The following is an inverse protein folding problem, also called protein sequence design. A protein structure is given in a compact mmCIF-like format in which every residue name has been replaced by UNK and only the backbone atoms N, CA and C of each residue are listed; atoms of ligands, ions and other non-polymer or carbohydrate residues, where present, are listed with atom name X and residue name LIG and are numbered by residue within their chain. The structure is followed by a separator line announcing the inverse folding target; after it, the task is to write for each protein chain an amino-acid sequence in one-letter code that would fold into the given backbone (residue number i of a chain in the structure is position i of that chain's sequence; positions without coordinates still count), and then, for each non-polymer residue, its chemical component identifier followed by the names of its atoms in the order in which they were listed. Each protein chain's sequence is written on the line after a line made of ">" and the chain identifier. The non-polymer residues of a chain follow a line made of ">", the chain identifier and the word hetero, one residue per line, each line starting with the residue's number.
data_IF_385233045098
#
_entry.id   IF_385233045098
#
_cell.length_a   1.000
_cell.length_b   1.000
_cell.length_c   1.000
_cell.angle_alpha   90.00
_cell.angle_beta   90.00
_cell.angle_gamma   90.00
#
_symmetry.space_group_name_H-M   'P 1'
#
loop_
_entity.id
_entity.type
_entity.pdbx_description
1 polymer ?
#
# COMPACT_ATOMS: atom_id res chain seq x y z
N UNK A 1 -20.23 5.26 -41.22
CA UNK A 1 -19.05 6.42 -40.65
C UNK A 1 -18.34 6.01 -39.82
N UNK A 2 -16.61 5.45 -40.53
CA UNK A 2 -15.66 5.37 -39.78
C UNK A 2 -14.98 6.30 -38.80
N UNK A 3 -14.32 5.62 -37.71
CA UNK A 3 -13.89 6.34 -36.57
C UNK A 3 -12.25 6.35 -36.72
N UNK A 4 -12.06 6.51 -37.87
CA UNK A 4 -10.61 6.17 -38.43
C UNK A 4 -9.72 8.12 -38.99
N UNK A 5 -10.49 8.86 -38.16
CA UNK A 5 -9.91 10.00 -39.16
C UNK A 5 -10.38 11.75 -38.30
N UNK A 6 -10.06 11.02 -37.02
CA UNK A 6 -10.46 12.47 -36.16
C UNK A 6 -9.39 12.50 -35.08
N UNK A 7 -7.84 12.01 -35.76
CA UNK A 7 -6.48 11.90 -34.28
C UNK A 7 -4.99 12.25 -34.98
N UNK A 8 -5.59 13.24 -35.82
CA UNK A 8 -4.35 13.91 -36.64
C UNK A 8 -4.53 15.65 -36.69
N UNK A 9 -4.14 15.88 -35.78
CA UNK A 9 -3.00 17.51 -35.95
C UNK A 9 -2.86 18.03 -34.31
N UNK A 10 -2.24 18.74 -34.15
CA UNK A 10 -1.17 18.89 -32.93
C UNK A 10 -1.07 17.80 -31.99
N UNK A 11 0.97 17.70 -31.85
CA UNK A 11 2.09 18.52 -32.67
C UNK A 11 2.08 19.14 -31.28
N UNK A 12 3.02 18.85 -30.41
CA UNK A 12 3.51 19.18 -29.29
C UNK A 12 2.97 19.28 -27.93
N UNK A 13 2.27 18.23 -27.17
CA UNK A 13 1.79 18.32 -26.09
C UNK A 13 3.02 18.10 -25.12
N UNK A 14 3.41 19.11 -24.19
CA UNK A 14 4.23 19.35 -23.44
C UNK A 14 3.77 18.19 -22.62
N UNK A 15 4.51 16.89 -22.23
CA UNK A 15 3.91 15.55 -21.64
C UNK A 15 4.39 15.88 -20.41
N UNK A 16 3.07 16.67 -19.53
CA UNK A 16 2.79 16.78 -18.42
C UNK A 16 4.19 16.06 -17.65
N UNK A 17 5.02 16.35 -16.76
CA UNK A 17 6.05 15.40 -16.00
C UNK A 17 5.02 14.74 -14.71
N UNK A 18 3.67 14.49 -14.67
CA UNK A 18 3.63 13.99 -13.46
C UNK A 18 3.72 12.40 -13.63
N UNK A 19 4.41 12.35 -12.59
CA UNK A 19 4.83 10.72 -12.25
C UNK A 19 4.13 9.91 -11.43
N UNK A 20 3.22 9.99 -10.99
CA UNK A 20 2.25 8.65 -10.08
C UNK A 20 0.88 9.31 -11.26
N UNK A 21 0.70 7.68 -11.13
CA UNK A 21 -0.57 6.85 -12.03
C UNK A 21 -1.40 6.57 -11.60
N UNK A 22 -3.06 6.46 -11.19
CA UNK A 22 -3.82 5.83 -10.95
C UNK A 22 -4.59 5.01 -11.85
N UNK A 23 -4.52 3.57 -11.20
CA UNK A 23 -5.15 3.09 -11.98
C UNK A 23 -5.24 1.74 -12.15
N UNK A 24 -6.00 0.21 -12.46
CA UNK A 24 -5.70 -1.02 -12.33
C UNK A 24 -4.77 -1.39 -12.73
N UNK A 25 -4.15 -2.83 -11.62
CA UNK A 25 -2.88 -3.26 -12.08
C UNK A 25 -3.14 -4.38 -14.03
N UNK A 26 -4.22 -4.91 -13.05
CA UNK A 26 -5.22 -5.81 -14.40
C UNK A 26 -5.64 -4.78 -15.40
N UNK A 27 -5.56 -3.86 -16.56
CA UNK A 27 -6.37 -2.92 -17.28
C UNK A 27 -7.77 -3.26 -17.43
N UNK A 28 -7.69 -4.97 -17.69
CA UNK A 28 -8.89 -5.60 -18.21
C UNK A 28 -10.23 -5.31 -16.69
N UNK A 29 -10.31 -4.88 -15.84
CA UNK A 29 -11.11 -4.00 -14.82
C UNK A 29 -11.22 -2.81 -14.71
N UNK A 30 -11.33 -2.23 -15.56
CA UNK A 30 -11.51 -1.50 -16.19
C UNK A 30 -12.54 -1.58 -17.32
N UNK A 31 -12.44 -2.31 -17.88
CA UNK A 31 -13.38 -3.40 -18.96
C UNK A 31 -14.37 -4.31 -18.47
N UNK A 32 -15.81 -4.33 -18.88
CA UNK A 32 -16.47 -4.73 -18.44
C UNK A 32 -17.25 -5.72 -20.45
N UNK A 33 -16.94 -6.60 -20.12
CA UNK A 33 -16.78 -7.47 -21.78
C UNK A 33 -18.41 -7.81 -21.88
N UNK A 34 -19.30 -7.80 -21.34
CA UNK A 34 -20.79 -7.90 -21.24
C UNK A 34 -21.10 -6.87 -22.08
N UNK A 35 -21.21 -5.60 -21.80
CA UNK A 35 -21.32 -4.50 -22.27
C UNK A 35 -20.44 -3.56 -23.35
N UNK A 36 -19.53 -3.83 -23.02
CA UNK A 36 -18.30 -3.44 -23.92
C UNK A 36 -17.83 -2.43 -23.17
N UNK A 37 -18.32 -1.71 -22.16
CA UNK A 37 -18.35 -0.47 -21.49
C UNK A 37 -17.55 -0.01 -20.89
N UNK A 38 -16.24 0.85 -20.55
CA UNK A 38 -15.49 1.13 -19.78
C UNK A 38 -15.96 1.89 -18.39
N UNK A 39 -15.41 1.20 -17.44
CA UNK A 39 -15.28 2.06 -15.96
C UNK A 39 -14.41 3.04 -15.94
N UNK A 40 -14.80 3.84 -15.88
CA UNK A 40 -14.07 5.47 -16.13
C UNK A 40 -13.89 5.69 -14.65
N UNK A 41 -13.33 5.33 -13.81
CA UNK A 41 -12.53 6.13 -12.73
C UNK A 41 -12.41 7.52 -12.88
N UNK A 42 -13.29 8.53 -13.01
CA UNK A 42 -12.71 9.58 -13.56
C UNK A 42 -12.19 10.28 -12.02
N UNK A 43 -10.71 9.52 -11.73
CA UNK A 43 -10.15 10.29 -10.90
C UNK A 43 -8.77 11.54 -11.31
N UNK A 44 -8.76 12.14 -10.55
CA UNK A 44 -7.33 13.28 -10.92
C UNK A 44 -6.27 12.33 -10.89
N UNK A 45 -5.25 12.07 -11.69
CA UNK A 45 -4.06 11.41 -11.86
C UNK A 45 -4.51 9.91 -12.67
N UNK A 46 -5.46 10.16 -13.06
CA UNK A 46 -5.42 8.31 -13.99
C UNK A 46 -4.76 8.29 -15.20
N UNK A 47 -4.45 7.34 -15.20
CA UNK A 47 -3.83 6.69 -17.16
C UNK A 47 -4.65 7.25 -17.61
N UNK A 48 -4.15 8.38 -18.98
CA UNK A 48 -4.51 9.11 -20.17
C UNK A 48 -5.28 7.67 -20.52
N UNK A 49 -6.95 8.03 -21.49
CA UNK A 49 -7.87 7.29 -21.86
C UNK A 49 -6.58 6.09 -22.78
N UNK A 50 -5.97 7.11 -23.87
CA UNK A 50 -5.09 6.33 -25.22
C UNK A 50 -4.19 4.65 -24.41
N UNK A 51 -3.70 5.56 -23.58
CA UNK A 51 -2.83 4.69 -22.99
C UNK A 51 -3.28 3.42 -22.31
N UNK A 52 -4.48 3.80 -21.63
CA UNK A 52 -5.31 2.55 -20.87
C UNK A 52 -6.17 1.78 -22.15
N UNK A 53 -5.94 2.32 -23.06
CA UNK A 53 -6.83 1.22 -24.46
C UNK A 53 -6.02 0.60 -25.13
N UNK A 54 -4.34 1.31 -24.75
CA UNK A 54 -3.17 0.31 -25.46
C UNK A 54 -3.21 -0.75 -24.66
N UNK A 55 -3.07 -0.64 -23.48
CA UNK A 55 -3.06 -1.42 -22.11
C UNK A 55 -3.76 -3.18 -21.78
N UNK A 56 -5.22 -1.82 -22.64
CA UNK A 56 -6.31 -3.30 -22.61
C UNK A 56 -5.75 -4.24 -23.92
N UNK A 57 -5.77 -3.82 -24.80
CA UNK A 57 -5.26 -3.75 -26.16
C UNK A 57 -4.65 -5.21 -26.29
N UNK A 58 -3.21 -4.81 -25.56
CA UNK A 58 -1.93 -5.75 -25.24
C UNK A 58 -2.67 -6.99 -24.29
N UNK A 59 -2.97 -6.87 -23.13
CA UNK A 59 -3.76 -7.72 -22.31
C UNK A 59 -4.56 -8.64 -22.79
N UNK A 60 -5.35 -8.41 -24.23
CA UNK A 60 -6.47 -9.11 -24.25
C UNK A 60 -5.51 -10.07 -25.42
N UNK A 61 -4.88 -9.90 -26.08
CA UNK A 61 -3.98 -10.47 -26.99
C UNK A 61 -2.77 -11.59 -26.55
N UNK A 62 -2.24 -11.32 -25.22
CA UNK A 62 -1.01 -11.72 -24.18
C UNK A 62 -1.62 -12.68 -23.43
N UNK A 63 -3.03 -12.36 -23.25
CA UNK A 63 -3.63 -13.45 -21.46
C UNK A 63 -3.02 -14.50 -21.27
N UNK A 64 -3.17 -15.58 -22.24
CA UNK A 64 -2.40 -16.67 -22.06
C UNK A 64 -0.92 -16.39 -21.53
N UNK A 65 -0.11 -15.57 -21.93
CA UNK A 65 1.37 -15.11 -21.88
C UNK A 65 1.53 -15.14 -20.34
N UNK A 66 0.80 -13.88 -20.07
CA UNK A 66 0.82 -13.08 -19.01
C UNK A 66 0.26 -14.09 -17.79
N UNK A 67 -0.91 -14.78 -18.38
CA UNK A 67 -0.83 -15.99 -16.71
C UNK A 67 0.12 -17.06 -16.75
N UNK A 68 0.84 -17.80 -17.23
CA UNK A 68 1.86 -18.34 -17.70
C UNK A 68 3.22 -17.37 -16.85
N UNK A 69 3.14 -16.69 -17.44
CA UNK A 69 4.16 -15.68 -16.26
C UNK A 69 4.20 -15.60 -14.59
N UNK A 70 2.53 -14.98 -14.56
CA UNK A 70 2.12 -14.98 -13.02
C UNK A 70 2.22 -16.36 -12.40
N UNK A 71 1.75 -17.88 -13.30
CA UNK A 71 2.13 -18.58 -12.68
C UNK A 71 3.36 -19.53 -12.47
N UNK A 72 4.31 -18.26 -13.07
CA UNK A 72 5.54 -18.78 -13.02
C UNK A 72 6.43 -18.00 -11.62
N UNK A 73 6.28 -16.82 -12.03
CA UNK A 73 6.60 -16.28 -10.71
C UNK A 73 5.93 -16.15 -9.46
N UNK A 74 4.47 -16.63 -9.21
CA UNK A 74 3.63 -17.58 -8.23
C UNK A 74 4.41 -18.03 -7.66
N UNK A 75 5.11 -19.48 -7.84
CA UNK A 75 5.76 -20.10 -6.82
C UNK A 75 5.94 -20.14 -5.98
N UNK A 76 6.71 -19.21 -5.40
CA UNK A 76 6.85 -18.76 -4.33
C UNK A 76 5.96 -18.26 -3.62
N UNK A 77 4.85 -17.91 -3.49
CA UNK A 77 3.41 -17.00 -3.04
C UNK A 77 3.48 -17.59 -1.78
N UNK A 78 2.79 -16.75 -0.56
CA UNK A 78 2.47 -16.86 0.44
C UNK A 78 1.37 -17.10 0.67
N UNK A 79 -0.07 -16.74 0.16
CA UNK A 79 -1.10 -17.07 0.13
C UNK A 79 -1.99 -17.95 -0.89
N UNK A 80 -2.63 -18.43 -0.37
CA UNK A 80 -3.55 -19.19 -1.42
C UNK A 80 -5.26 -18.57 -1.44
N UNK A 81 -5.95 -18.17 -0.70
CA UNK A 81 -7.35 -17.94 -0.76
C UNK A 81 -7.40 -16.64 -1.86
N UNK A 82 -8.22 -16.75 -2.52
CA UNK A 82 -8.41 -15.06 -3.49
C UNK A 82 -8.87 -14.13 -2.79
N UNK A 83 -8.84 -13.17 -3.29
CA UNK A 83 -8.50 -11.60 -2.94
C UNK A 83 -9.63 -11.12 -3.30
N UNK A 84 -10.85 -10.73 -2.79
CA UNK A 84 -11.82 -10.29 -2.70
C UNK A 84 -11.65 -8.85 -2.84
N UNK A 85 -11.77 -7.85 -3.59
CA UNK A 85 -11.67 -6.39 -3.99
C UNK A 85 -13.00 -6.34 -3.29
N UNK A 86 -14.21 -6.60 -3.08
CA UNK A 86 -15.03 -6.33 -2.36
C UNK A 86 -15.46 -6.29 -0.84
N UNK A 87 -14.59 -7.47 -0.07
CA UNK A 87 -14.97 -7.22 1.10
C UNK A 87 -14.18 -6.52 1.97
N UNK A 88 -13.23 -5.82 1.53
CA UNK A 88 -12.43 -5.10 2.57
C UNK A 88 -12.09 -3.08 1.65
N UNK A 89 -12.28 -2.59 2.15
CA UNK A 89 -12.44 -1.30 1.56
C UNK A 89 -10.63 -0.78 2.89
N UNK A 90 -9.90 -0.71 1.87
CA UNK A 90 -8.73 -0.53 2.59
C UNK A 90 -8.66 1.32 2.90
N UNK A 91 -9.01 1.61 2.53
CA UNK A 91 -9.45 3.56 2.80
C UNK A 91 -10.70 3.39 4.17
N UNK A 92 -11.14 2.73 4.77
CA UNK A 92 -11.71 2.65 6.05
C UNK A 92 -11.54 1.28 6.80
N UNK A 93 -11.46 0.87 8.20
CA UNK A 93 -10.61 -0.41 8.86
C UNK A 93 -11.76 -0.76 9.33
N UNK A 94 -13.08 0.17 9.81
CA UNK A 94 -14.76 -0.14 10.55
C UNK A 94 -14.73 -1.34 9.55
N UNK A 95 -15.50 -1.57 8.65
CA UNK A 95 -16.07 -2.96 8.03
C UNK A 95 -15.11 -4.35 8.57
N UNK A 96 -13.87 -3.94 8.42
CA UNK A 96 -12.57 -5.13 9.25
C UNK A 96 -12.67 -5.36 11.12
N UNK A 97 -12.98 -4.30 11.35
CA UNK A 97 -13.11 -4.11 12.89
C UNK A 97 -14.46 -4.85 13.51
N UNK A 98 -15.86 -4.50 12.19
CA UNK A 98 -17.11 -4.87 12.68
C UNK A 98 -17.31 -6.19 12.24
N UNK A 99 -15.93 -6.99 11.26
CA UNK A 99 -16.22 -8.56 11.05
C UNK A 99 -15.68 -9.28 12.30
N UNK A 100 -14.88 -8.70 12.79
CA UNK A 100 -14.35 -9.66 14.09
C UNK A 100 -15.06 -9.32 15.23
N UNK A 101 -16.02 -8.27 15.17
CA UNK A 101 -16.93 -8.25 16.48
C UNK A 101 -18.00 -8.74 16.17
N UNK A 102 -18.20 -8.85 14.97
CA UNK A 102 -19.78 -9.80 14.58
C UNK A 102 -19.15 -11.36 14.70
N UNK A 103 -17.79 -11.62 14.44
CA UNK A 103 -17.03 -13.27 14.77
C UNK A 103 -17.25 -13.51 16.19
N UNK A 104 -17.52 -12.56 16.89
CA UNK A 104 -17.47 -12.66 18.56
C UNK A 104 -16.31 -12.54 18.72
N UNK A 105 -14.98 -12.11 18.80
CA UNK A 105 -13.83 -11.65 19.10
C UNK A 105 -13.90 -9.95 20.01
N UNK A 106 -13.99 -9.83 21.74
CA UNK A 106 -13.30 -9.19 22.30
C UNK A 106 -12.53 -7.85 21.47
N UNK A 107 -13.29 -7.13 21.79
CA UNK A 107 -12.65 -5.49 20.99
C UNK A 107 -12.36 -4.46 22.04
N UNK A 108 -10.92 -4.15 22.22
CA UNK A 108 -10.81 -3.31 23.21
C UNK A 108 -10.71 -2.51 23.49
N UNK A 109 -11.33 -1.41 22.50
CA UNK A 109 -10.82 0.04 21.71
C UNK A 109 -9.56 0.64 22.04
N UNK A 110 -8.57 -0.25 21.40
CA UNK A 110 -7.06 0.35 21.88
C UNK A 110 -6.52 0.16 20.76
N UNK A 111 -5.92 1.06 20.14
CA UNK A 111 -5.04 1.26 18.90
C UNK A 111 -3.37 2.25 18.99
N UNK A 112 -2.91 1.57 18.01
CA UNK A 112 -1.88 2.62 17.58
C UNK A 112 -1.92 3.08 16.35
N UNK A 113 -1.64 4.52 15.92
CA UNK A 113 -1.45 5.11 14.48
C UNK A 113 -0.63 5.84 14.28
N UNK A 114 0.46 5.58 14.09
CA UNK A 114 1.70 6.05 13.43
C UNK A 114 1.71 6.59 11.89
N UNK A 115 2.22 7.85 12.28
CA UNK A 115 1.45 9.07 11.09
C UNK A 115 0.62 9.18 10.64
N UNK A 116 -0.54 9.68 11.75
CA UNK A 116 -1.79 9.70 12.10
C UNK A 116 -2.28 11.04 11.44
N UNK A 117 -1.52 12.22 10.72
CA UNK A 117 -2.06 13.13 10.08
C UNK A 117 -2.89 13.97 11.27
N UNK A 118 -4.19 14.55 10.49
CA UNK A 118 -4.77 15.43 11.50
C UNK A 118 -5.97 14.13 12.22
N UNK A 119 -5.92 12.45 11.99
CA UNK A 119 -7.07 11.63 12.65
C UNK A 119 -8.03 11.83 11.89
N UNK A 120 -8.51 12.66 11.13
CA UNK A 120 -9.67 12.67 10.60
C UNK A 120 -10.12 12.62 9.04
N UNK A 121 -8.96 13.76 8.47
CA UNK A 121 -8.85 13.68 6.71
C UNK A 121 -7.99 12.57 5.96
N UNK A 122 -9.04 11.58 5.25
CA UNK A 122 -8.07 10.87 4.84
C UNK A 122 -7.19 9.46 5.76
N UNK A 123 -7.93 9.38 7.44
CA UNK A 123 -7.57 8.32 8.10
C UNK A 123 -8.78 7.27 8.35
N UNK A 124 -7.92 6.29 7.64
CA UNK A 124 -8.50 5.34 7.43
C UNK A 124 -9.34 4.94 9.02
N UNK A 125 -8.46 4.78 10.10
CA UNK A 125 -8.85 4.22 11.75
C UNK A 125 -10.14 5.91 11.87
N UNK A 126 -10.87 6.99 11.79
CA UNK A 126 -11.38 8.13 11.76
C UNK A 126 -12.49 7.20 12.31
N UNK A 127 -13.07 6.80 11.40
CA UNK A 127 -14.59 5.98 11.68
C UNK A 127 -14.43 4.69 12.61
N UNK A 128 -13.56 4.13 13.18
CA UNK A 128 -13.43 3.08 14.20
C UNK A 128 -13.04 3.85 15.46
N UNK A 129 -12.56 5.22 15.48
CA UNK A 129 -12.56 5.42 16.74
C UNK A 129 -13.70 6.54 17.14
N UNK A 130 -14.24 6.82 16.39
CA UNK A 130 -15.75 7.87 16.23
C UNK A 130 -16.64 6.39 16.88
N UNK A 131 -16.81 5.31 16.31
CA UNK A 131 -17.79 4.26 16.95
C UNK A 131 -17.72 3.91 18.10
N UNK A 132 -16.42 3.11 18.14
CA UNK A 132 -16.21 2.46 19.64
C UNK A 132 -15.48 4.05 20.70
N UNK A 133 -15.75 4.81 20.50
CA UNK A 133 -14.58 5.91 21.46
C UNK A 133 -13.48 5.83 21.88
N UNK A 134 -12.86 4.61 20.79
CA UNK A 134 -11.65 3.96 20.68
C UNK A 134 -10.04 4.85 21.70
N UNK A 135 -9.83 4.36 22.38
CA UNK A 135 -8.52 5.36 23.00
C UNK A 135 -6.94 4.17 22.74
N UNK A 136 -6.00 5.15 22.31
CA UNK A 136 -4.80 5.05 21.96
C UNK A 136 -3.62 6.04 22.03
N UNK A 137 -2.53 6.26 21.41
CA UNK A 137 -1.71 6.89 20.88
C UNK A 137 -1.88 6.90 19.46
N UNK A 138 -1.74 8.47 19.20
CA UNK A 138 -1.40 8.69 17.46
C UNK A 138 0.25 9.07 17.71
N UNK A 139 0.64 8.67 16.46
CA UNK A 139 2.09 9.93 16.50
C UNK A 139 1.81 10.66 15.16
N UNK A 140 2.68 11.87 14.86
CA UNK A 140 2.31 13.19 13.76
C UNK A 140 3.79 13.56 13.62
N UNK A 141 4.17 14.18 12.84
CA UNK A 141 5.19 15.01 13.25
C UNK A 141 4.92 16.31 13.26
N UNK A 142 4.04 16.60 11.92
CA UNK A 142 3.73 17.99 12.17
C UNK A 142 2.96 18.73 12.87
N UNK A 143 3.48 20.50 13.47
CA UNK A 143 3.05 20.44 15.10
C UNK A 143 1.94 20.94 14.42
N UNK A 144 1.33 21.13 13.44
CA UNK A 144 -0.43 22.03 12.89
C UNK A 144 -1.60 20.70 12.75
N UNK A 145 -0.69 19.71 12.32
CA UNK A 145 -1.44 18.06 12.26
C UNK A 145 -1.86 17.83 13.58
N UNK A 146 -0.91 17.83 14.70
CA UNK A 146 -0.50 17.10 15.41
C UNK A 146 -1.76 18.32 16.47
N UNK A 147 -1.89 19.48 16.38
CA UNK A 147 -2.89 19.87 17.30
C UNK A 147 -4.24 19.72 16.23
N UNK A 148 -4.94 19.61 14.97
CA UNK A 148 -6.09 19.34 14.58
C UNK A 148 -5.78 18.32 14.86
N UNK A 149 -5.04 16.87 15.50
CA UNK A 149 -5.99 15.45 15.65
C UNK A 149 -6.40 16.04 17.45
N UNK A 150 -5.08 16.58 17.78
CA UNK A 150 -5.94 16.85 19.62
C UNK A 150 -7.42 17.40 19.48
N UNK A 151 -8.08 18.40 18.50
CA UNK A 151 -8.93 18.59 18.27
C UNK A 151 -10.07 17.47 17.92
N UNK A 152 -10.11 17.03 16.96
CA UNK A 152 -10.61 16.41 16.25
C UNK A 152 -10.89 14.64 17.13
N UNK A 153 -10.16 14.44 17.94
CA UNK A 153 -9.90 13.28 18.51
C UNK A 153 -9.39 13.09 20.13
N UNK A 154 -10.49 14.28 21.04
CA UNK A 154 -9.27 14.54 22.29
C UNK A 154 -9.18 13.62 23.44
N UNK A 155 -9.79 12.45 23.07
CA UNK A 155 -9.69 10.89 23.76
C UNK A 155 -8.17 10.15 23.12
N UNK A 156 -7.94 10.67 22.40
CA UNK A 156 -6.31 10.06 22.11
C UNK A 156 -5.39 10.74 22.13
N UNK A 157 -4.35 10.23 22.36
CA UNK A 157 -2.98 10.67 23.13
C UNK A 157 -1.89 11.35 21.59
N UNK A 158 -2.00 12.46 21.59
CA UNK A 158 -0.76 12.57 20.89
C UNK A 158 1.05 12.92 20.59
N UNK A 159 1.73 12.05 20.42
CA UNK A 159 2.90 12.24 19.85
C UNK A 159 3.28 12.80 19.06
N UNK A 160 3.90 14.30 19.33
CA UNK A 160 4.34 14.79 18.23
C UNK A 160 5.74 15.41 17.90
N UNK A 161 6.24 14.21 16.94
CA UNK A 161 7.75 13.78 16.71
C UNK A 161 7.81 13.13 16.11
N UNK A 162 8.85 13.59 15.30
CA UNK A 162 9.68 12.20 13.72
C UNK A 162 9.71 11.22 14.05
N UNK A 163 8.73 10.40 13.41
CA UNK A 163 9.52 8.67 14.21
C UNK A 163 10.26 8.37 13.53
N UNK A 164 11.04 7.21 14.00
CA UNK A 164 12.10 6.44 13.86
C UNK A 164 12.61 4.97 14.16
N UNK A 165 12.84 3.85 13.63
CA UNK A 165 13.01 2.83 14.29
C UNK A 165 13.81 3.23 15.77
N UNK A 166 14.45 3.81 16.30
CA UNK A 166 15.12 3.73 17.03
C UNK A 166 14.47 4.76 18.21
N UNK A 167 13.41 5.42 17.96
CA UNK A 167 12.26 5.84 18.87
C UNK A 167 10.96 5.41 18.84
N UNK A 168 10.74 4.57 18.20
CA UNK A 168 9.08 4.55 17.81
C UNK A 168 8.36 4.01 19.34
N UNK A 169 9.24 2.56 19.80
CA UNK A 169 9.00 2.60 20.98
C UNK A 169 8.62 3.23 22.17
N UNK A 170 9.52 3.78 22.29
CA UNK A 170 9.42 5.08 23.17
C UNK A 170 8.24 6.29 22.76
N UNK A 171 8.01 6.50 21.45
CA UNK A 171 7.10 7.04 21.38
C UNK A 171 5.32 6.65 21.68
N UNK A 172 5.74 5.38 21.33
CA UNK A 172 4.04 4.37 21.83
C UNK A 172 4.13 4.22 23.19
N UNK A 173 5.03 4.22 24.21
CA UNK A 173 5.16 3.92 25.60
C UNK A 173 3.97 3.33 26.46
N UNK A 174 3.30 4.87 26.23
CA UNK A 174 2.19 4.89 27.07
C UNK A 174 1.04 4.31 27.03
N UNK A 175 0.58 3.69 25.88
CA UNK A 175 -0.15 2.69 25.59
C UNK A 175 0.49 1.44 25.84
N UNK A 176 2.15 0.61 25.94
CA UNK A 176 2.17 -0.64 26.24
C UNK A 176 2.62 -0.25 27.69
N UNK A 177 2.08 0.46 28.65
CA UNK A 177 2.42 -0.15 30.11
C UNK A 177 1.15 -0.59 30.99
N UNK A 178 0.37 -0.71 30.30
CA UNK A 178 -1.07 -2.06 31.08
C UNK A 178 -1.36 -2.97 30.13
N UNK A 179 -0.92 -2.76 28.66
CA UNK A 179 -1.62 -4.29 27.85
C UNK A 179 -0.63 -4.01 26.49
N UNK A 180 -0.35 -5.38 25.99
CA UNK A 180 0.50 -4.97 24.81
C UNK A 180 -0.35 -5.50 23.61
N UNK A 181 -1.91 -6.14 24.22
CA UNK A 181 -2.55 -5.99 22.94
C UNK A 181 -3.34 -4.78 22.59
N UNK A 182 -3.79 -4.86 21.22
CA UNK A 182 -4.49 -3.78 20.68
C UNK A 182 -5.53 -4.35 19.67
N UNK A 183 -6.48 -3.46 19.26
CA UNK A 183 -7.11 -4.12 18.11
C UNK A 183 -6.53 -3.98 16.63
N UNK A 184 -6.26 -2.47 16.63
CA UNK A 184 -6.03 -2.04 15.54
C UNK A 184 -4.25 -1.52 15.51
N UNK A 185 -2.93 -1.37 14.90
CA UNK A 185 -1.76 -1.14 14.42
C UNK A 185 -2.08 -0.20 13.30
N UNK A 186 -1.76 0.85 12.75
CA UNK A 186 -1.45 1.34 11.46
C UNK A 186 0.00 2.02 11.91
N UNK A 187 0.89 1.72 10.57
CA UNK A 187 1.83 2.28 10.08
C UNK A 187 1.84 2.97 8.85
N UNK A 188 2.11 3.90 8.74
CA UNK A 188 1.67 5.00 6.89
C UNK A 188 2.46 6.41 7.40
N UNK A 189 3.77 6.28 7.06
CA UNK A 189 4.57 8.02 7.33
C UNK A 189 5.09 7.94 5.78
N UNK A 190 4.60 7.41 4.62
CA UNK A 190 5.39 7.65 3.66
C UNK A 190 6.90 7.90 3.10
N UNK A 191 7.74 6.96 3.81
CA UNK A 191 8.47 6.51 4.01
C UNK A 191 9.26 5.25 4.16
N UNK A 192 9.78 4.94 5.56
CA UNK A 192 10.60 3.97 5.76
C UNK A 192 9.64 2.80 6.85
N UNK A 193 8.29 2.59 6.34
CA UNK A 193 7.34 1.79 7.54
C UNK A 193 7.64 0.45 7.51
N UNK A 194 8.16 -0.18 6.82
CA UNK A 194 8.66 -1.48 7.20
C UNK A 194 9.57 -1.75 8.37
N UNK A 195 10.79 -0.55 8.40
CA UNK A 195 11.90 -0.98 9.25
C UNK A 195 11.20 0.12 10.75
N UNK A 196 10.08 0.63 10.75
CA UNK A 196 9.02 1.03 11.85
C UNK A 196 8.40 -0.51 12.61
N UNK A 197 7.37 -0.51 11.75
CA UNK A 197 6.22 -1.69 12.09
C UNK A 197 7.14 -3.00 12.78
N UNK A 198 8.14 -3.32 11.98
CA UNK A 198 9.55 -4.31 12.31
C UNK A 198 10.00 -4.23 13.93
N UNK A 199 10.17 -2.77 14.43
CA UNK A 199 10.31 -2.59 15.33
C UNK A 199 9.53 -2.44 16.94
N UNK A 200 7.91 -2.49 16.51
CA UNK A 200 6.66 -2.43 17.19
C UNK A 200 6.23 -3.98 17.22
N UNK A 201 6.15 -4.81 16.26
CA UNK A 201 5.62 -6.08 16.24
C UNK A 201 6.40 -7.35 17.71
N UNK A 202 7.38 -7.23 17.98
CA UNK A 202 7.82 -7.37 18.78
C UNK A 202 7.19 -7.25 20.55
N UNK A 203 6.73 -5.86 20.50
CA UNK A 203 6.52 -5.15 21.64
C UNK A 203 4.95 -5.55 21.52
N UNK A 204 3.90 -5.44 20.66
CA UNK A 204 2.52 -5.44 20.33
C UNK A 204 1.88 -6.21 19.28
N UNK A 205 1.30 -6.87 20.12
CA UNK A 205 -0.18 -8.23 19.28
C UNK A 205 -1.35 -7.05 19.15
N UNK A 206 -1.55 -6.56 17.46
CA UNK A 206 -2.78 -6.03 17.02
C UNK A 206 -3.60 -7.32 16.62
N UNK A 207 -5.34 -6.82 16.70
CA UNK A 207 -5.78 -8.36 16.45
C UNK A 207 -5.99 -7.71 14.04
N UNK A 208 -5.84 -6.56 14.20
CA UNK A 208 -5.43 -6.15 12.77
C UNK A 208 -4.29 -4.82 12.20
N UNK A 209 -3.34 -5.18 11.51
CA UNK A 209 -2.46 -4.52 10.96
C UNK A 209 -3.26 -3.35 10.14
N UNK A 210 -3.18 -2.55 9.73
CA UNK A 210 -2.91 -1.48 8.69
C UNK A 210 -1.35 -0.56 8.35
N UNK A 211 -0.77 -1.12 7.10
CA UNK A 211 0.68 -0.94 6.49
C UNK A 211 0.34 -0.26 5.48
N UNK A 212 0.79 1.09 5.02
CA UNK A 212 0.93 1.63 3.43
C UNK A 212 2.11 0.77 3.08
N UNK A 213 1.90 0.53 1.62
CA UNK A 213 2.91 -0.68 0.33
C UNK A 213 3.17 0.93 -0.13
N UNK A 214 3.88 0.40 -1.06
CA UNK A 214 4.85 0.89 -2.11
C UNK A 214 3.45 0.32 -3.43
N UNK A 215 2.94 0.40 -4.06
CA UNK A 215 2.11 -0.60 -5.06
C UNK A 215 2.68 -0.43 -6.02
N UNK A 216 3.93 0.47 -6.47
CA UNK A 216 4.41 0.12 -7.62
C UNK A 216 5.72 -0.59 -7.57
N UNK A 217 6.29 -1.73 -6.91
CA UNK A 217 6.68 -2.82 -6.78
C UNK A 217 5.86 -4.40 -6.65
N UNK A 218 5.56 -4.51 -7.59
CA UNK A 218 5.02 -5.42 -8.16
C UNK A 218 5.77 -6.94 -7.16
N UNK A 219 4.49 -8.10 -6.21
CA UNK A 219 5.07 -9.18 -5.97
C UNK A 219 5.20 -9.74 -7.60
N UNK A 220 6.94 -10.93 -7.62
CA UNK A 220 7.00 -11.52 -6.40
C UNK A 220 8.48 -10.59 -5.73
N UNK A 221 8.90 -9.22 -6.60
CA UNK A 221 9.80 -8.01 -5.96
C UNK A 221 9.50 -7.56 -4.12
N UNK A 222 10.65 -8.01 -3.47
CA UNK A 222 10.54 -7.68 -1.94
C UNK A 222 11.56 -6.09 -1.84
N UNK A 223 10.28 -4.94 -1.87
CA UNK A 223 11.32 -3.98 -1.95
C UNK A 223 10.60 -3.43 -0.29
N UNK A 224 12.06 -2.85 0.15
CA UNK A 224 11.80 -1.86 1.44
C UNK A 224 12.92 -0.59 1.48
N UNK A 225 12.53 0.68 1.74
CA UNK A 225 13.40 1.49 2.12
C UNK A 225 13.77 1.65 3.55
N UNK A 226 15.12 2.14 3.47
CA UNK A 226 15.77 1.69 4.87
C UNK A 226 15.65 3.06 5.33
N UNK A 227 15.48 2.96 6.94
CA UNK A 227 16.00 4.75 7.57
C UNK A 227 17.15 5.33 7.29
N UNK A 228 17.08 6.53 7.23
CA UNK A 228 17.93 7.70 6.82
C UNK A 228 17.75 8.35 7.22
N UNK A 229 18.34 9.44 8.60
CA UNK A 229 18.13 10.43 8.88
C UNK A 229 17.87 11.37 7.87
N UNK A 230 18.66 11.56 6.66
CA UNK A 230 17.92 12.83 5.42
C UNK A 230 17.05 12.49 4.77
N UNK A 231 16.18 11.45 4.50
CA UNK A 231 15.59 11.06 3.45
C UNK A 231 14.40 11.79 3.81
N UNK A 232 13.60 12.37 4.66
CA UNK A 232 12.64 13.14 5.38
C UNK A 232 12.97 14.84 4.19
N UNK A 233 14.27 15.11 4.89
CA UNK A 233 14.86 16.48 4.22
C UNK A 233 14.84 16.02 2.38
N UNK A 234 15.13 15.14 2.23
CA UNK A 234 15.20 14.37 0.61
C UNK A 234 13.28 14.19 0.11
N UNK A 235 13.18 13.85 0.81
CA UNK A 235 11.34 13.85 0.39
C UNK A 235 10.56 14.94 0.34
N UNK A 236 10.68 16.05 1.21
CA UNK A 236 10.54 17.47 1.52
C UNK A 236 10.83 18.64 0.34
N UNK A 237 12.03 17.71 -0.29
CA UNK A 237 12.59 18.71 -1.21
C UNK A 237 11.58 18.32 -2.91
N UNK A 238 10.70 17.34 -3.22
CA UNK A 238 9.97 16.97 -4.01
C UNK A 238 8.73 18.13 -4.18
N UNK A 239 8.08 18.34 -4.96
CA UNK A 239 6.73 19.08 -4.70
C UNK A 239 6.00 18.55 -6.49
N UNK A 240 5.08 17.15 -6.28
CA UNK A 240 4.86 16.60 -4.81
C UNK A 240 5.44 15.66 -4.29
N UNK A 241 5.42 15.51 -3.02
CA UNK A 241 6.20 14.70 -2.46
C UNK A 241 5.64 13.28 -2.28
N UNK A 242 4.65 13.01 -3.14
CA UNK A 242 3.83 11.89 -3.43
C UNK A 242 4.38 10.99 -4.67
N UNK A 243 5.35 11.92 -5.57
CA UNK A 243 6.09 11.25 -7.00
C UNK A 243 7.10 10.63 -6.05
N UNK A 244 8.02 10.42 -5.45
CA UNK A 244 8.68 9.87 -5.36
C UNK A 244 8.43 8.10 -4.84
N UNK A 245 9.40 7.43 -5.78
CA UNK A 245 9.25 5.74 -6.15
C UNK A 245 9.92 5.35 -4.83
N UNK A 246 10.54 5.70 -4.00
CA UNK A 246 11.29 5.68 -2.75
C UNK A 246 11.24 5.54 -1.79
N UNK A 247 9.48 4.90 -1.77
CA UNK A 247 8.84 5.28 -0.19
C UNK A 247 8.35 3.82 0.47
N UNK A 248 8.14 3.40 1.19
CA UNK A 248 7.48 2.45 2.30
C UNK A 248 7.97 1.04 1.99
N UNK A 249 6.87 0.18 1.87
CA UNK A 249 7.92 -0.72 1.10
C UNK A 249 6.63 -1.63 0.40
N UNK A 250 6.64 -3.04 -0.83
CA UNK A 250 6.13 -3.72 -1.35
C UNK A 250 5.86 -4.58 -0.70
N UNK A 251 4.37 -4.95 -1.15
CA UNK A 251 3.26 -5.46 -0.59
C UNK A 251 4.25 -7.51 -0.15
N UNK A 252 4.66 -7.58 -1.51
CA UNK A 252 5.66 -8.89 -1.37
C UNK A 252 6.45 -8.97 0.12
N UNK A 253 6.93 -8.00 0.40
CA UNK A 253 8.28 -7.68 1.38
C UNK A 253 7.35 -7.73 3.03
N UNK A 254 6.36 -6.82 2.60
CA UNK A 254 5.40 -6.69 3.94
C UNK A 254 4.35 -8.15 4.26
N UNK A 255 3.92 -9.16 3.45
CA UNK A 255 3.17 -10.14 3.74
C UNK A 255 4.84 -10.87 4.53
N UNK A 256 6.01 -11.14 3.99
CA UNK A 256 6.93 -11.80 4.18
C UNK A 256 7.58 -11.37 5.59
N UNK A 257 7.51 -9.76 5.76
CA UNK A 257 7.30 -9.60 7.28
C UNK A 257 6.63 -9.86 8.34
N UNK A 258 5.28 -9.66 7.92
CA UNK A 258 4.27 -9.80 9.19
C UNK A 258 4.16 -11.30 9.16
N UNK A 259 4.22 -12.35 8.44
CA UNK A 259 3.91 -13.57 8.69
C UNK A 259 4.79 -14.13 9.85
N UNK A 260 6.33 -13.42 9.77
CA UNK A 260 7.06 -14.25 10.84
C UNK A 260 6.53 -13.61 12.15
N UNK A 261 5.40 -13.11 12.34
CA UNK A 261 4.74 -12.40 13.33
C UNK A 261 2.95 -13.20 13.54
N UNK A 262 3.22 -13.96 12.74
CA UNK A 262 1.96 -14.38 12.88
C UNK A 262 0.58 -13.87 12.08
N UNK A 263 0.95 -13.15 10.98
CA UNK A 263 -0.09 -11.74 10.14
C UNK A 263 -0.28 -12.23 9.07
N UNK A 264 -1.44 -12.60 8.51
CA UNK A 264 -1.68 -12.66 7.50
C UNK A 264 -2.50 -11.59 6.80
N UNK A 265 -2.17 -11.74 5.67
CA UNK A 265 -2.72 -10.55 4.36
C UNK A 265 -4.05 -11.28 4.18
N UNK A 266 -5.29 -9.98 4.80
CA UNK A 266 -6.56 -9.84 4.14
C UNK A 266 -7.09 -9.31 3.13
N UNK A 267 -6.24 -8.01 2.33
CA UNK A 267 -6.66 -6.98 1.74
C UNK A 267 -5.86 -6.52 1.30
N UNK A 268 -5.54 -5.91 0.14
CA UNK A 268 -4.96 -4.59 -0.47
C UNK A 268 -5.30 -4.32 -1.30
N UNK A 269 -5.17 -2.93 -1.25
CA UNK A 269 -5.83 -2.06 -2.91
C UNK A 269 -5.38 -0.45 -2.60
N UNK A 270 -5.16 0.65 -2.97
CA UNK A 270 -4.58 1.77 -3.33
C UNK A 270 -3.29 1.42 -2.87
N UNK A 271 -2.90 2.35 -1.99
CA UNK A 271 -1.95 2.41 -1.06
C UNK A 271 -1.57 1.34 0.25
N UNK A 272 -2.93 0.81 0.56
CA UNK A 272 -3.01 0.36 2.17
C UNK A 272 -3.39 -1.31 1.93
N UNK A 273 -2.36 -1.78 2.94
CA UNK A 273 -2.81 -3.31 2.95
C UNK A 273 -2.93 -3.97 4.30
N UNK A 274 -4.10 -4.55 4.67
CA UNK A 274 -4.99 -4.90 6.22
C UNK A 274 -4.26 -6.57 5.98
N UNK A 275 -3.93 -6.36 7.07
CA UNK A 275 -3.24 -8.12 7.73
C UNK A 275 -4.07 -8.57 9.29
N UNK A 276 -4.49 -9.56 9.34
CA UNK A 276 -5.04 -9.93 10.59
C UNK A 276 -4.01 -10.98 11.14
N UNK A 277 -3.74 -11.09 12.58
CA UNK A 277 -3.19 -12.28 13.44
C UNK A 277 -3.77 -12.98 13.02
N UNK A 278 -3.32 -14.36 13.21
CA UNK A 278 -3.80 -15.62 13.15
C UNK A 278 -4.43 -16.33 14.11
N UNK A 279 -5.19 -15.23 15.58
CA UNK A 279 -5.57 -15.56 16.69
C UNK A 279 -6.56 -15.38 16.67
N UNK A 280 -7.08 -14.51 15.53
CA UNK A 280 -8.41 -13.90 14.70
C UNK A 280 -9.02 -14.44 13.41
N UNK A 281 -7.97 -15.05 12.59
CA UNK A 281 -8.21 -15.56 11.35
C UNK A 281 -9.38 -16.07 11.02
N UNK A 282 -10.10 -16.82 12.34
CA UNK A 282 -11.39 -17.49 12.08
C UNK A 282 -12.77 -16.71 11.39
N UNK A 283 -12.68 -15.36 11.78
CA UNK A 283 -13.42 -14.42 11.16
C UNK A 283 -13.93 -14.11 9.96
N UNK A 284 -13.04 -14.69 9.12
CA UNK A 284 -13.12 -14.43 7.62
C UNK A 284 -13.63 -15.79 6.99
N UNK A 285 -14.04 -16.93 7.67
CA UNK A 285 -14.73 -17.89 7.37
C UNK A 285 -15.81 -17.87 5.95
N UNK A 286 -15.83 -18.43 5.27
CA UNK A 286 -15.19 -19.71 4.81
C UNK A 286 -13.67 -19.57 4.42
N UNK A 287 -13.42 -18.49 3.77
CA UNK A 287 -12.12 -17.51 2.80
C UNK A 287 -11.16 -17.12 4.13
N UNK A 288 -10.73 -18.40 4.85
CA UNK A 288 -10.31 -17.50 5.94
C UNK A 288 -8.14 -17.30 5.49
N UNK A 289 -7.66 -16.07 5.93
CA UNK A 289 -6.28 -15.72 5.37
C UNK A 289 -5.33 -17.07 5.52
N UNK A 290 -4.19 -16.82 5.12
CA UNK A 290 -3.69 -15.69 3.87
C UNK A 290 -4.61 -15.75 2.62
N UNK A 291 -4.53 -14.27 2.14
CA UNK A 291 -5.28 -13.93 0.95
C UNK A 291 -4.04 -13.77 -0.07
N UNK A 292 -4.05 -14.81 -1.32
CA UNK A 292 -2.95 -14.55 -2.40
C UNK A 292 -2.53 -13.08 -2.32
N UNK A 293 -1.55 -13.18 -2.41
CA UNK A 293 -0.79 -11.35 -2.77
C UNK A 293 -0.88 -11.18 -4.05
N UNK A 294 -0.43 -12.21 -5.35
CA UNK A 294 -0.71 -12.01 -6.50
C UNK A 294 -1.93 -11.54 -6.99
N UNK A 295 -2.88 -12.32 -6.57
CA UNK A 295 -4.30 -12.29 -6.85
C UNK A 295 -5.11 -10.99 -6.31
N UNK A 296 -4.75 -10.30 -5.15
CA UNK A 296 -4.38 -9.07 -4.31
C UNK A 296 -3.90 -8.14 -5.17
N UNK A 297 -2.82 -8.31 -5.59
CA UNK A 297 -2.62 -7.40 -6.36
C UNK A 297 -2.95 -7.01 -7.66
N UNK A 298 -3.00 -8.00 -8.52
CA UNK A 298 -3.44 -8.19 -9.76
C UNK A 298 -5.11 -7.45 -9.97
N UNK A 299 -5.83 -7.40 -8.39
CA UNK A 299 -7.14 -7.23 -8.42
C UNK A 299 -7.04 -5.83 -8.15
N UNK A 300 -6.06 -5.25 -7.57
CA UNK A 300 -5.78 -3.98 -6.92
C UNK A 300 -5.98 -2.72 -8.15
N UNK A 301 -7.05 -1.26 -7.92
CA UNK A 301 -6.73 -0.12 -8.42
C UNK A 301 -5.67 0.01 -7.40
N UNK A 302 -4.48 0.67 -8.16
CA UNK A 302 -3.46 1.01 -7.23
C UNK A 302 -2.90 2.51 -7.77
N UNK A 303 -2.32 3.03 -6.89
CA UNK A 303 -1.66 4.52 -7.48
C UNK A 303 -0.24 4.20 -7.16
N UNK A 304 0.46 4.68 -8.64
CA UNK A 304 1.70 4.10 -8.84
C UNK A 304 2.69 5.14 -8.42
N UNK A 305 3.01 5.49 -7.54
CA UNK A 305 4.08 6.40 -7.28
C UNK A 305 5.26 6.45 -7.77
N UNK A 306 5.60 7.71 -8.38
CA UNK A 306 6.93 7.90 -9.42
C UNK A 306 7.48 6.95 -10.28
N UNK A 307 6.60 6.04 -10.85
CA UNK A 307 6.94 4.78 -11.79
C UNK A 307 5.62 4.90 -12.58
N UNK A 308 5.62 4.52 -13.79
CA UNK A 308 4.45 4.48 -14.64
C UNK A 308 3.99 3.24 -14.61
N UNK A 309 2.78 3.06 -14.52
CA UNK A 309 1.87 1.55 -14.72
C UNK A 309 1.97 0.87 -15.70
N UNK A 310 2.66 1.39 -16.60
CA UNK A 310 3.33 0.61 -18.03
C UNK A 310 4.43 -0.56 -17.51
N UNK A 311 5.43 0.55 -16.80
CA UNK A 311 6.69 -0.14 -15.87
C UNK A 311 6.51 -1.48 -14.81
N UNK A 312 5.40 -0.53 -14.07
CA UNK A 312 5.05 -1.80 -12.83
C UNK A 312 3.98 -2.98 -13.87
N UNK A 313 3.41 -2.74 -14.51
CA UNK A 313 2.59 -3.64 -15.45
C UNK A 313 3.83 -5.06 -16.08
N UNK A 314 4.80 -4.36 -16.42
CA UNK A 314 5.54 -4.92 -17.16
C UNK A 314 6.77 -6.16 -16.13
N UNK A 315 6.84 -5.16 -15.05
CA UNK A 315 7.67 -5.92 -13.91
C UNK A 315 6.34 -7.24 -13.74
N UNK A 316 5.07 -7.35 -13.37
CA UNK A 316 4.12 -7.92 -12.99
C UNK A 316 3.72 -9.05 -14.14
N UNK A 317 3.35 -8.91 -15.25
CA UNK A 317 3.15 -9.56 -16.01
C UNK A 317 3.99 -10.00 -17.08
N UNK A 318 4.89 -9.14 -17.52
CA UNK A 318 6.69 -9.73 -18.82
C UNK A 318 7.72 -10.35 -18.23
N UNK A 319 7.84 -10.04 -16.96
CA UNK A 319 9.07 -10.90 -16.24
C UNK A 319 8.83 -11.96 -15.67
N UNK A 320 8.90 -13.19 -16.62
CA UNK A 320 8.69 -14.40 -15.98
C UNK A 320 9.80 -14.95 -14.99
N UNK A 321 11.44 -14.25 -14.79
CA UNK A 321 12.32 -14.79 -14.09
C UNK A 321 12.43 -13.50 -12.98
N UNK A 322 12.84 -14.14 -11.30
CA UNK A 322 13.06 -12.71 -10.90
C UNK A 322 14.35 -12.71 -11.16
N UNK A 323 15.38 -13.13 -11.54
CA UNK A 323 16.71 -13.52 -11.79
C UNK A 323 16.94 -12.00 -13.06
N UNK A 324 15.90 -12.10 -13.70
CA UNK A 324 15.52 -11.11 -15.27
C UNK A 324 15.14 -9.85 -14.57
N UNK A 325 14.31 -9.52 -13.56
CA UNK A 325 13.69 -8.46 -13.46
C UNK A 325 14.47 -7.50 -12.24
N UNK A 326 15.09 -8.75 -11.26
CA UNK A 326 15.75 -8.18 -10.14
C UNK A 326 16.97 -6.85 -10.62
N UNK A 327 17.74 -7.42 -11.52
CA UNK A 327 18.14 -5.91 -12.19
C UNK A 327 17.45 -4.94 -12.45
N UNK A 328 16.53 -5.07 -13.41
CA UNK A 328 15.93 -4.12 -14.23
C UNK A 328 15.21 -3.05 -12.50
N UNK A 329 15.08 -3.82 -12.02
CA UNK A 329 14.36 -3.35 -10.98
C UNK A 329 15.21 -2.78 -9.90
N UNK A 330 16.55 -3.36 -9.87
CA UNK A 330 17.58 -2.23 -9.05
C UNK A 330 17.94 -1.03 -9.79
N UNK A 331 18.37 -0.79 -11.14
CA UNK A 331 18.86 -0.04 -11.97
C UNK A 331 17.87 0.95 -12.19
N UNK A 332 16.74 0.65 -12.22
CA UNK A 332 16.04 1.86 -12.04
C UNK A 332 15.92 2.69 -10.58
N UNK A 333 15.95 2.07 -9.46
CA UNK A 333 15.76 2.62 -8.11
C UNK A 333 17.20 3.06 -8.19
N UNK A 334 18.51 2.85 -8.19
CA UNK A 334 19.91 2.99 -8.01
C UNK A 334 20.07 4.21 -9.35
N UNK A 335 19.63 4.21 -10.45
CA UNK A 335 19.80 5.23 -11.48
C UNK A 335 18.86 6.63 -11.01
N UNK A 336 17.40 6.27 -10.80
CA UNK A 336 16.69 7.42 -10.33
C UNK A 336 17.11 8.23 -8.91
N UNK A 337 17.95 7.55 -7.73
CA UNK A 337 18.50 8.44 -6.91
C UNK A 337 19.99 9.09 -7.15
N UNK A 338 20.75 8.12 -8.38
CA UNK A 338 21.72 8.98 -8.63
C UNK A 338 21.35 10.22 -9.61
N UNK A 339 20.56 10.14 -9.73
CA UNK A 339 19.81 11.59 -11.13
C UNK A 339 19.07 12.40 -10.23
N UNK A 340 18.66 11.79 -8.84
CA UNK A 340 17.80 13.04 -8.08
C UNK A 340 18.65 13.30 -6.87
N UNK A 341 19.51 12.78 -6.39
CA UNK A 341 20.07 13.30 -4.79
C UNK A 341 21.47 12.47 -4.72
N UNK A 342 22.17 13.54 -4.28
CA UNK A 342 23.54 13.34 -3.76
C UNK A 342 24.28 12.51 -3.43
N UNK A 343 23.50 11.42 -2.83
CA UNK A 343 23.65 9.81 -1.97
C UNK A 343 23.22 9.05 -2.06
N UNK A 344 23.23 7.71 -2.23
CA UNK A 344 21.81 6.86 -2.64
C UNK A 344 21.80 6.65 -0.77
N UNK A 345 20.86 6.12 -0.72
CA UNK A 345 19.76 5.84 0.20
C UNK A 345 20.18 4.53 0.12
N UNK A 346 19.70 3.89 2.05
CA UNK A 346 19.74 2.52 1.97
C UNK A 346 18.58 1.97 1.40
N UNK A 347 18.04 0.71 1.24
CA UNK A 347 17.27 0.04 0.58
C UNK A 347 17.26 -1.65 0.67
N UNK A 348 16.18 -2.22 0.84
CA UNK A 348 16.38 -3.56 0.71
C UNK A 348 15.23 -4.02 -0.16
N UNK A 349 16.18 -4.89 -1.70
CA UNK A 349 15.49 -5.87 -2.68
C UNK A 349 16.08 -6.90 -3.07
N UNK A 350 14.84 -7.67 -3.15
CA UNK A 350 14.86 -8.84 -3.20
C UNK A 350 13.94 -9.95 -4.01
N UNK A 351 13.99 -11.08 -4.47
CA UNK A 351 12.98 -11.25 -5.41
C UNK A 351 12.90 -12.93 -5.37
#
# INVERSE_FOLDING_TARGET
>A
MSWATAALVLGLAIRTTRSTYKGFVNPLKHFYPEDGSIFWLNIKDSEPAQDLGLAIQDFLERREEYRDTLSTLSRNRVGTERCDPLLVDTQNIWPTVQRLANAGFELSGRYVNVGASDGENDDPLFEYVQRMNATGIAVERDPERCERHRRALPQVEVACSAVTPQNVLSLVAPVLLDKTELDVLKVDIDSYDCPVIEMLLPAITAKIVLLEANPSIPPPYQWAMLHHPELWNFFNSFSPPEDVPIRGCSLAYEVELLRRYGYDLVAFGGHDAIFTHESVRSAWAPHKPPMDEFDCYNEAFIAANGISIDKTRRWFFELNDTQVGLPEVWEFFVGWMQENSPQLFPFALRG
#
